data_IF_872911513278
#
_entry.id   IF_872911513278
#
_cell.length_a   1.000
_cell.length_b   1.000
_cell.length_c   1.000
_cell.angle_alpha   90.00
_cell.angle_beta   90.00
_cell.angle_gamma   90.00
#
_symmetry.space_group_name_H-M   'P 1'
#
loop_
_entity.id
_entity.type
_entity.pdbx_description
1 polymer ?
#
# COMPACT_ATOMS: atom_id res chain seq x y z
N UNK A 1 -8.36 -28.13 17.84
CA UNK A 1 -8.72 -27.23 17.41
C UNK A 1 -8.15 -27.37 15.75
N UNK A 2 -9.30 -27.74 14.83
CA UNK A 2 -8.83 -27.78 13.72
C UNK A 2 -8.38 -26.64 13.11
N UNK A 3 -7.51 -26.09 13.04
CA UNK A 3 -6.75 -24.45 12.45
C UNK A 3 -6.83 -24.34 11.01
N UNK A 4 -6.90 -25.73 10.44
CA UNK A 4 -6.92 -25.88 8.74
C UNK A 4 -8.16 -25.47 8.14
N UNK A 5 -9.26 -25.64 8.93
CA UNK A 5 -10.64 -25.38 8.30
C UNK A 5 -10.93 -23.99 8.89
N UNK A 6 -10.18 -23.36 9.90
CA UNK A 6 -10.85 -22.06 9.94
C UNK A 6 -9.81 -20.77 9.97
N UNK A 7 -8.85 -21.04 9.35
CA UNK A 7 -7.75 -19.94 9.33
C UNK A 7 -8.15 -18.99 8.70
N UNK A 8 -9.38 -19.00 7.46
CA UNK A 8 -9.39 -17.16 6.87
C UNK A 8 -10.40 -16.57 7.95
N UNK A 9 -11.09 -16.92 8.52
CA UNK A 9 -12.04 -16.37 9.99
C UNK A 9 -11.27 -15.83 11.22
N UNK A 10 -10.07 -16.77 11.52
CA UNK A 10 -9.04 -16.05 12.10
C UNK A 10 -8.08 -14.88 11.36
N UNK A 11 -7.57 -14.97 10.53
CA UNK A 11 -7.08 -13.90 10.05
C UNK A 11 -8.15 -12.85 9.43
N UNK A 12 -9.15 -13.26 9.19
CA UNK A 12 -10.21 -11.85 9.24
C UNK A 12 -10.53 -11.03 10.55
N UNK A 13 -10.73 -11.59 12.07
CA UNK A 13 -10.29 -11.13 13.18
C UNK A 13 -9.41 -10.27 13.30
N UNK A 14 -8.18 -10.64 13.02
CA UNK A 14 -7.10 -10.45 13.52
C UNK A 14 -6.89 -8.96 12.37
N UNK A 15 -7.13 -8.99 11.38
CA UNK A 15 -7.14 -7.63 10.21
C UNK A 15 -8.36 -6.73 11.14
N UNK A 16 -9.69 -7.04 11.15
CA UNK A 16 -10.44 -6.49 11.87
C UNK A 16 -9.50 -5.51 13.19
N UNK A 17 -9.30 -6.51 13.65
CA UNK A 17 -8.72 -5.95 14.81
C UNK A 17 -7.26 -4.70 15.12
N UNK A 18 -7.02 -5.09 13.90
CA UNK A 18 -5.77 -4.51 13.53
C UNK A 18 -5.79 -2.92 12.93
N UNK A 19 -7.26 -3.20 11.97
CA UNK A 19 -8.21 -1.91 11.46
C UNK A 19 -8.81 -1.21 12.21
N UNK A 20 -9.19 -1.28 13.32
CA UNK A 20 -9.83 -0.70 14.58
C UNK A 20 -8.22 0.19 15.38
N UNK A 21 -7.57 -0.57 15.80
CA UNK A 21 -5.88 -0.06 16.49
C UNK A 21 -5.16 0.63 15.49
N UNK A 22 -5.95 1.68 13.91
CA UNK A 22 -5.04 2.06 13.14
C UNK A 22 -3.51 1.73 12.89
N UNK A 23 -3.56 0.47 12.72
CA UNK A 23 -2.25 -0.05 12.31
C UNK A 23 -1.65 0.21 10.82
N UNK A 24 0.07 0.30 11.01
CA UNK A 24 0.30 0.72 10.12
C UNK A 24 0.13 0.71 8.58
N UNK A 25 -0.49 -1.12 8.21
CA UNK A 25 -0.71 -1.61 7.68
C UNK A 25 -2.56 -1.26 6.76
N UNK A 26 -2.98 -1.05 7.56
CA UNK A 26 -4.48 -0.66 7.47
C UNK A 26 -5.50 0.51 7.36
N UNK A 27 -4.43 1.88 7.34
CA UNK A 27 -4.60 2.74 7.30
C UNK A 27 -4.27 3.91 6.03
N UNK A 28 -4.91 3.97 5.18
CA UNK A 28 -4.65 5.29 4.01
C UNK A 28 -3.90 5.96 4.25
N UNK A 29 -3.25 6.70 3.18
CA UNK A 29 -2.44 7.81 2.92
C UNK A 29 -3.41 8.99 3.67
N UNK A 30 -3.13 9.96 4.25
CA UNK A 30 -3.69 11.27 4.53
C UNK A 30 -3.60 11.97 3.03
N UNK A 31 -4.51 13.02 3.01
CA UNK A 31 -4.37 14.01 1.55
C UNK A 31 -3.38 14.87 1.36
N UNK A 32 -2.42 14.99 2.99
CA UNK A 32 -0.92 15.85 3.12
C UNK A 32 -0.40 15.16 2.16
N UNK A 33 0.22 13.85 2.54
CA UNK A 33 1.30 12.71 1.74
C UNK A 33 1.05 12.61 0.67
N UNK A 34 -0.10 12.55 0.33
CA UNK A 34 -0.37 12.72 -1.39
C UNK A 34 -0.12 14.01 -2.09
N UNK A 35 -0.44 14.98 -1.36
CA UNK A 35 0.13 16.19 -1.92
C UNK A 35 1.39 16.52 -1.59
N UNK A 36 2.52 16.03 -1.01
CA UNK A 36 3.45 15.65 -1.09
C UNK A 36 4.34 14.90 -1.91
N UNK A 37 3.76 13.62 -1.94
CA UNK A 37 4.11 13.04 -3.03
C UNK A 37 3.80 14.02 -4.84
N UNK A 38 2.76 14.51 -4.73
CA UNK A 38 2.60 15.50 -6.09
C UNK A 38 3.88 16.40 -6.28
N UNK A 39 4.83 16.59 -5.11
CA UNK A 39 5.80 17.56 -5.32
C UNK A 39 7.30 16.90 -5.33
N UNK A 40 6.81 15.40 -5.65
CA UNK A 40 8.31 14.76 -5.86
C UNK A 40 8.71 14.28 -4.18
N UNK A 41 8.17 14.66 -3.13
CA UNK A 41 8.33 14.34 -1.94
C UNK A 41 7.66 12.73 -1.75
N UNK A 42 8.09 12.10 -1.92
CA UNK A 42 7.41 10.13 -1.62
C UNK A 42 8.41 9.59 -1.26
N UNK A 43 7.82 8.04 -0.42
CA UNK A 43 8.68 7.35 -0.47
C UNK A 43 7.38 5.56 -0.56
N UNK A 44 7.77 4.63 -0.52
CA UNK A 44 7.13 3.53 -0.81
C UNK A 44 7.70 2.40 0.21
N UNK A 45 6.88 2.36 1.28
CA UNK A 45 7.67 0.68 2.61
C UNK A 45 7.61 -0.52 1.82
N UNK A 46 9.09 -0.61 1.55
CA UNK A 46 9.35 -2.26 1.76
C UNK A 46 9.08 -3.53 2.83
N UNK A 47 9.20 -2.48 4.14
CA UNK A 47 8.52 -2.80 5.63
C UNK A 47 8.26 -2.21 6.37
N UNK A 48 7.76 -2.02 7.67
CA UNK A 48 7.21 -1.25 8.36
C UNK A 48 8.00 0.10 8.56
N UNK A 49 9.20 -0.20 8.80
CA UNK A 49 10.49 0.38 9.12
C UNK A 49 11.86 0.83 8.01
N UNK A 50 11.21 0.44 6.76
CA UNK A 50 12.05 0.33 5.58
C UNK A 50 10.88 0.99 4.76
N UNK A 51 11.90 1.69 3.80
CA UNK A 51 11.45 2.45 2.26
C UNK A 51 11.94 1.53 1.14
N UNK A 52 11.45 1.52 0.16
CA UNK A 52 12.10 1.30 -1.02
C UNK A 52 13.22 2.25 -1.57
N UNK A 53 14.29 1.69 -1.70
CA UNK A 53 14.95 2.93 -2.60
C UNK A 53 14.67 3.18 -3.89
N UNK A 54 14.96 4.64 -4.19
CA UNK A 54 13.99 5.66 -4.76
C UNK A 54 14.31 4.96 -6.31
N UNK A 55 15.63 4.76 -6.27
CA UNK A 55 16.80 3.52 -7.72
C UNK A 55 16.28 2.28 -8.12
N UNK A 56 15.61 1.95 -7.56
CA UNK A 56 15.05 0.86 -7.57
C UNK A 56 13.47 0.77 -8.81
N UNK A 57 12.82 2.26 -8.84
CA UNK A 57 12.06 2.44 -9.52
C UNK A 57 12.16 2.95 -10.78
N UNK A 58 11.91 2.35 -12.36
CA UNK A 58 11.94 3.19 -13.54
C UNK A 58 11.72 4.45 -13.53
N UNK A 59 11.29 5.22 -14.63
CA UNK A 59 10.90 6.40 -14.69
C UNK A 59 9.09 5.99 -14.84
N UNK A 60 8.70 6.50 -13.52
CA UNK A 60 6.87 6.45 -13.42
C UNK A 60 6.13 6.69 -14.30
N UNK A 61 6.76 8.41 -14.80
CA UNK A 61 5.58 9.05 -15.82
C UNK A 61 4.88 8.07 -17.05
N UNK A 62 3.83 7.87 -17.14
CA UNK A 62 3.10 6.84 -18.23
C UNK A 62 3.95 5.75 -17.97
N UNK A 63 4.03 5.34 -16.97
CA UNK A 63 4.58 4.10 -16.63
C UNK A 63 2.99 3.07 -16.22
N UNK A 64 2.70 1.63 -16.78
CA UNK A 64 1.59 0.54 -16.58
C UNK A 64 2.06 0.25 -15.20
N UNK A 65 1.61 0.56 -14.13
CA UNK A 65 1.85 -0.07 -13.06
C UNK A 65 0.41 -1.04 -12.42
N UNK A 66 0.66 -2.30 -12.45
CA UNK A 66 -0.20 -3.22 -11.79
C UNK A 66 -0.14 -3.34 -10.20
N UNK A 67 -0.93 -3.19 -9.36
CA UNK A 67 -0.76 -3.34 -7.85
C UNK A 67 -1.62 -4.79 -7.60
N UNK A 68 -0.81 -5.62 -7.36
CA UNK A 68 -1.32 -7.07 -7.13
C UNK A 68 -1.11 -7.48 -5.11
N UNK A 69 -2.13 -7.25 -4.48
CA UNK A 69 -2.49 -7.17 -3.31
C UNK A 69 -1.61 -5.76 -2.36
N UNK A 70 -1.12 -4.90 -3.37
CA UNK A 70 -0.12 -4.10 -3.17
C UNK A 70 -0.01 -2.82 -2.06
N UNK A 71 -1.30 -3.05 -1.22
CA UNK A 71 -1.84 -1.75 -0.46
C UNK A 71 -2.24 -0.69 -1.00
N UNK A 72 -3.40 -1.10 -1.68
CA UNK A 72 -4.21 -0.04 -2.83
C UNK A 72 -4.53 1.05 -1.95
N UNK A 73 -4.98 1.00 -0.97
CA UNK A 73 -5.23 2.71 -0.63
C UNK A 73 -3.73 3.78 0.63
N UNK A 74 -2.90 2.35 0.12
CA UNK A 74 -1.94 3.18 0.81
C UNK A 74 -0.37 3.79 -0.36
N UNK A 75 0.00 2.62 -1.19
CA UNK A 75 1.32 3.02 -1.72
C UNK A 75 1.23 3.22 -3.33
N UNK A 76 -0.02 3.20 -4.06
CA UNK A 76 -0.59 3.00 -5.28
C UNK A 76 -1.04 4.35 -5.16
N UNK A 77 -1.63 4.96 -4.46
CA UNK A 77 -1.69 6.63 -4.94
C UNK A 77 -0.11 7.56 -4.92
N UNK A 78 0.98 7.08 -4.07
CA UNK A 78 1.64 7.77 -4.49
C UNK A 78 2.55 7.32 -5.54
N UNK A 79 2.21 6.23 -6.25
CA UNK A 79 3.19 5.98 -7.27
C UNK A 79 2.21 6.67 -8.96
N UNK A 80 1.05 6.55 -8.59
CA UNK A 80 -0.13 7.53 -9.35
C UNK A 80 0.28 9.31 -9.29
N UNK A 81 0.76 9.76 -8.14
CA UNK A 81 1.12 11.28 -7.96
C UNK A 81 2.40 10.75 -8.66
N UNK A 82 3.66 9.92 -9.30
CA UNK A 82 4.28 10.39 -9.97
C UNK A 82 4.06 10.01 -11.30
N UNK A 83 2.77 9.80 -12.07
CA UNK A 83 2.55 9.95 -13.10
C UNK A 83 2.06 8.57 -13.58
N UNK A 84 2.07 7.97 -12.82
CA UNK A 84 1.94 6.18 -13.10
C UNK A 84 -0.01 5.59 -13.50
N UNK A 85 0.30 5.22 -14.46
CA UNK A 85 -1.13 4.53 -14.98
C UNK A 85 -1.21 3.24 -13.98
N UNK A 86 -1.72 3.80 -12.46
CA UNK A 86 -2.12 2.73 -11.65
C UNK A 86 -3.46 2.11 -11.66
N UNK A 87 -3.31 0.45 -12.16
CA UNK A 87 -4.48 -0.14 -11.94
C UNK A 87 -4.28 -1.75 -10.61
N UNK A 88 -5.84 -1.21 -10.06
CA UNK A 88 -5.85 -2.47 -8.89
C UNK A 88 -5.87 -3.60 -8.70
N UNK A 89 -6.23 -4.74 -8.55
CA UNK A 89 -6.65 -5.95 -8.31
C UNK A 89 -6.65 -6.39 -6.66
N UNK A 90 -7.63 -6.24 -6.08
CA UNK A 90 -7.88 -6.51 -4.69
C UNK A 90 -7.73 -5.75 -3.78
N UNK A 91 -8.53 -6.09 -2.46
CA UNK A 91 -7.52 -5.23 -1.32
C UNK A 91 -7.48 -6.23 -0.27
#
# INVERSE_FOLDING_TARGET
>A
MDYQKNYTAINAKVWDAWSAEEFEWTMPISHQDFAQALNGSWAIKLTPVRTVPKEWFPPLKGCRVLGLAAGGGQQMPVLAAQGALCTLTGC
#
